data_IF_764585636310
#
_entry.id   IF_764585636310
#
_cell.length_a   1.000
_cell.length_b   1.000
_cell.length_c   1.000
_cell.angle_alpha   90.00
_cell.angle_beta   90.00
_cell.angle_gamma   90.00
#
_symmetry.space_group_name_H-M   'P 1'
#
loop_
_entity.id
_entity.type
_entity.pdbx_description
1 polymer ?
#
# COMPACT_ATOMS: atom_id res chain seq x y z
N UNK A 1 -5.72 0.46 18.99
CA UNK A 1 -5.57 0.54 17.78
C UNK A 1 -4.37 0.17 16.94
N UNK A 2 -4.37 -0.49 16.27
CA UNK A 2 -3.09 -1.13 15.45
C UNK A 2 -3.10 -0.60 14.21
N UNK A 3 -1.73 0.17 13.70
CA UNK A 3 -1.59 0.62 12.13
C UNK A 3 -0.46 -0.52 11.86
N UNK A 4 -0.44 -1.03 10.73
CA UNK A 4 1.15 -1.80 9.92
C UNK A 4 1.21 -0.84 8.24
N UNK A 5 2.19 -0.51 8.54
CA UNK A 5 2.75 0.39 7.51
C UNK A 5 4.03 -0.15 6.84
N UNK A 6 4.50 -0.90 5.90
CA UNK A 6 5.68 -0.81 5.17
C UNK A 6 5.86 -1.26 3.80
N UNK A 7 6.80 -1.58 3.44
CA UNK A 7 7.15 -2.00 1.93
C UNK A 7 6.86 -3.35 1.95
N UNK A 8 5.74 -4.19 1.42
CA UNK A 8 5.90 -5.15 1.21
C UNK A 8 6.12 -6.36 0.31
N UNK A 9 6.38 -5.91 -0.75
CA UNK A 9 7.12 -5.96 -1.98
C UNK A 9 5.97 -7.39 -2.50
N UNK A 10 5.05 -6.88 -2.36
CA UNK A 10 4.12 -7.91 -3.03
C UNK A 10 2.82 -7.06 -3.98
N UNK A 11 2.35 -7.88 -4.94
CA UNK A 11 1.52 -7.12 -6.02
C UNK A 11 0.48 -8.13 -6.05
N UNK A 12 -0.88 -6.76 -6.03
CA UNK A 12 -2.01 -6.97 -6.03
C UNK A 12 -3.12 -6.08 -6.90
N UNK A 13 -4.27 -6.67 -7.57
CA UNK A 13 -4.89 -5.40 -8.28
C UNK A 13 -5.97 -4.98 -6.95
N UNK A 14 -6.19 -5.67 -5.96
CA UNK A 14 -6.56 -5.26 -4.67
C UNK A 14 -5.98 -3.42 -3.99
N UNK A 15 -4.65 -3.47 -4.41
CA UNK A 15 -4.32 -2.04 -3.77
C UNK A 15 -3.34 -1.57 -5.08
N UNK A 16 -3.76 -1.84 -6.36
CA UNK A 16 -3.72 -0.55 -7.51
C UNK A 16 -2.48 -1.30 -8.77
N UNK A 17 -1.95 -2.72 -7.94
CA UNK A 17 -0.91 -3.22 -9.35
C UNK A 17 -1.59 -3.45 -10.73
N UNK A 18 -0.75 -3.62 -11.62
CA UNK A 18 -1.26 -4.08 -12.42
C UNK A 18 -1.75 -5.54 -12.83
N UNK A 19 -2.44 -6.01 -13.64
CA UNK A 19 -2.81 -7.46 -13.48
C UNK A 19 -1.48 -8.53 -13.88
N UNK A 20 -0.63 -7.67 -14.64
CA UNK A 20 0.79 -8.20 -15.39
C UNK A 20 1.41 -8.44 -14.03
N UNK A 21 1.46 -7.72 -13.03
CA UNK A 21 2.25 -7.62 -11.78
C UNK A 21 1.88 -8.89 -10.73
N UNK A 22 0.85 -9.21 -11.28
CA UNK A 22 0.16 -10.02 -9.94
C UNK A 22 1.37 -11.71 -9.45
N UNK A 23 1.86 -11.15 -8.38
CA UNK A 23 2.38 -12.61 -7.78
C UNK A 23 1.84 -13.52 -6.57
N UNK A 24 2.55 -14.37 -5.77
CA UNK A 24 1.74 -15.16 -5.01
C UNK A 24 1.72 -14.80 -3.98
N UNK A 25 2.68 -13.69 -3.76
CA UNK A 25 3.11 -12.67 -2.50
C UNK A 25 1.53 -11.83 -2.13
N UNK A 26 1.05 -11.36 -2.93
CA UNK A 26 0.10 -10.58 -3.28
C UNK A 26 -1.20 -11.52 -2.64
N UNK A 27 -1.54 -12.82 -2.66
CA UNK A 27 -2.57 -13.68 -2.29
C UNK A 27 -2.03 -13.80 -0.78
N UNK A 28 -0.87 -14.16 -0.45
CA UNK A 28 -0.37 -14.64 0.69
C UNK A 28 -0.76 -13.50 1.93
N UNK A 29 -0.62 -12.42 1.23
CA UNK A 29 -0.90 -10.61 2.08
C UNK A 29 -2.21 -10.43 2.53
N UNK A 30 -3.22 -10.95 1.52
CA UNK A 30 -4.72 -10.81 1.59
C UNK A 30 -5.19 -11.75 2.55
N UNK A 31 -4.89 -12.85 2.13
CA UNK A 31 -4.94 -14.11 3.35
C UNK A 31 -4.56 -13.38 5.05
N UNK A 32 -3.42 -12.87 5.09
CA UNK A 32 -3.40 -13.03 6.18
C UNK A 32 -3.89 -11.51 6.86
N UNK A 33 -4.11 -10.51 6.05
CA UNK A 33 -5.26 -9.45 6.55
C UNK A 33 -6.24 -9.95 6.30
N UNK A 34 -6.98 -10.81 5.94
CA UNK A 34 -8.23 -11.01 5.89
C UNK A 34 -8.56 -11.93 7.53
N UNK A 35 -7.47 -12.91 7.69
CA UNK A 35 -7.11 -13.18 8.62
C UNK A 35 -7.34 -12.26 10.57
N UNK A 36 -6.79 -11.50 10.55
CA UNK A 36 -7.12 -10.12 10.92
C UNK A 36 -7.76 -9.31 11.07
N UNK A 37 -8.66 -9.37 10.21
CA UNK A 37 -9.52 -7.86 10.13
C UNK A 37 -8.79 -6.54 10.12
N UNK A 38 -8.04 -6.70 8.90
CA UNK A 38 -7.31 -5.41 8.61
C UNK A 38 -7.78 -5.15 7.50
N UNK A 39 -8.01 -3.46 7.52
CA UNK A 39 -8.66 -2.60 6.54
C UNK A 39 -7.41 -2.32 5.40
N UNK A 40 -7.72 -2.27 4.36
CA UNK A 40 -6.27 -1.25 2.99
C UNK A 40 -6.61 -0.14 3.59
N UNK A 41 -5.92 0.83 3.71
CA UNK A 41 -5.75 2.30 4.09
C UNK A 41 -5.12 2.77 2.86
N UNK A 42 -4.49 2.33 2.16
CA UNK A 42 -4.14 3.16 0.91
C UNK A 42 -5.44 3.40 -0.44
N UNK A 43 -5.40 4.70 -0.85
CA UNK A 43 -6.42 5.15 -1.30
C UNK A 43 -5.75 5.94 -3.03
N UNK A 44 -6.48 6.35 -3.63
CA UNK A 44 -5.88 6.11 -4.74
C UNK A 44 -5.02 5.63 -6.03
N UNK A 45 -4.86 6.22 -7.01
CA UNK A 45 -4.29 5.54 -7.82
C UNK A 45 -2.39 5.61 -8.35
N UNK A 46 -1.89 6.47 -6.99
CA UNK A 46 -0.85 6.86 -7.23
C UNK A 46 0.23 6.03 -6.74
N UNK A 47 1.43 5.86 -7.67
CA UNK A 47 2.08 4.23 -7.29
C UNK A 47 2.81 5.38 -5.91
N UNK A 48 3.46 3.99 -5.24
CA UNK A 48 4.10 4.01 -4.01
C UNK A 48 6.04 3.66 -4.19
N UNK A 49 6.03 3.24 -5.43
CA UNK A 49 7.18 3.24 -5.85
C UNK A 49 7.26 3.18 -7.25
N UNK A 50 8.09 4.06 -7.11
CA UNK A 50 8.59 4.36 -9.37
C UNK A 50 9.87 4.14 -9.58
N UNK A 51 10.44 2.95 -10.33
CA UNK A 51 11.59 2.31 -11.45
C UNK A 51 11.67 3.30 -12.86
N UNK A 52 12.82 3.14 -12.90
CA UNK A 52 13.02 3.25 -14.72
C UNK A 52 12.39 2.34 -15.40
N UNK A 53 12.02 1.25 -14.88
CA UNK A 53 11.17 0.25 -15.83
C UNK A 53 9.94 -0.30 -15.22
N UNK A 54 9.07 0.85 -14.60
CA UNK A 54 7.96 0.47 -14.19
C UNK A 54 7.61 1.21 -13.00
N UNK A 55 6.70 0.95 -12.22
CA UNK A 55 5.93 1.86 -10.81
C UNK A 55 4.99 0.65 -10.92
N UNK A 56 5.08 1.02 -9.36
CA UNK A 56 3.91 -0.12 -8.45
C UNK A 56 3.39 0.00 -7.12
N UNK A 57 2.62 -0.05 -6.86
CA UNK A 57 1.77 0.15 -5.25
C UNK A 57 2.08 -1.58 -4.36
N UNK A 58 3.39 -1.24 -3.54
CA UNK A 58 4.22 -2.30 -2.97
C UNK A 58 4.56 -1.67 -1.81
N UNK A 59 4.26 -0.28 -1.04
CA UNK A 59 4.19 0.21 0.26
C UNK A 59 2.45 0.16 0.51
N UNK A 60 2.20 -0.34 1.80
CA UNK A 60 1.23 -0.52 1.79
C UNK A 60 0.85 -0.04 3.59
N UNK A 61 -0.28 0.26 4.09
CA UNK A 61 -0.77 0.76 5.29
C UNK A 61 -2.46 -0.25 5.55
N UNK A 62 -2.00 -0.89 6.59
CA UNK A 62 -3.39 -2.03 7.22
C UNK A 62 -3.66 -1.12 8.57
N UNK A 63 -5.05 -1.20 8.55
CA UNK A 63 -5.43 -0.78 9.80
C UNK A 63 -6.44 -1.65 10.33
N UNK A 64 -6.35 -1.62 11.96
CA UNK A 64 -7.65 -2.33 12.66
C UNK A 64 -9.08 -1.45 11.95
N UNK A 65 -10.18 -2.00 12.25
CA UNK A 65 -11.02 -1.14 12.06
C UNK A 65 -11.29 0.08 13.68
N UNK A 66 -10.86 -0.11 14.72
CA UNK A 66 -10.82 0.83 15.47
C UNK A 66 -9.86 2.15 15.03
N UNK A 67 -8.56 1.61 14.90
CA UNK A 67 -7.49 2.46 14.21
C UNK A 67 -7.99 3.10 12.61
N UNK A 68 -8.47 2.21 11.83
CA UNK A 68 -8.74 2.75 10.64
C UNK A 68 -9.91 4.24 10.52
N UNK A 69 -10.65 4.52 11.59
CA UNK A 69 -12.16 5.66 12.03
C UNK A 69 -10.61 6.61 11.98
N UNK A 70 -9.76 7.11 12.63
CA UNK A 70 -8.92 7.83 13.19
C UNK A 70 -8.01 8.60 11.48
N UNK A 71 -7.71 7.89 10.64
CA UNK A 71 -7.49 8.82 9.31
C UNK A 71 -8.24 9.60 8.96
N UNK A 72 -7.90 10.65 8.51
CA UNK A 72 -8.33 12.08 8.29
C UNK A 72 -8.43 11.41 6.56
N UNK A 73 -7.64 11.36 5.97
CA UNK A 73 -6.69 11.36 4.70
C UNK A 73 -5.91 10.34 4.04
N UNK A 74 -5.64 9.63 3.79
CA UNK A 74 -4.32 8.83 3.49
C UNK A 74 -3.72 9.26 1.28
N UNK A 75 -2.60 9.38 1.75
CA UNK A 75 -2.29 9.87 0.33
C UNK A 75 -0.74 9.52 0.03
N UNK A 76 -0.54 9.79 -0.99
CA UNK A 76 1.08 9.48 -1.36
C UNK A 76 1.94 10.91 -2.25
N UNK A 77 2.48 11.31 -1.22
CA UNK A 77 3.59 12.86 -1.80
C UNK A 77 4.00 12.10 -3.02
N UNK A 78 3.02 13.00 -4.13
CA UNK A 78 3.59 12.63 -5.59
C UNK A 78 4.20 14.00 -6.31
N UNK A 79 4.70 15.35 -5.07
CA UNK A 79 5.42 16.26 -5.92
C UNK A 79 6.97 16.94 -4.82
N UNK A 80 6.74 15.82 -3.57
CA UNK A 80 7.91 15.75 -2.87
C UNK A 80 8.87 14.99 -3.29
N UNK A 81 10.37 15.34 -3.71
CA UNK A 81 11.64 14.16 -3.42
C UNK A 81 12.06 13.72 -2.71
N UNK A 82 12.28 12.38 -2.40
CA UNK A 82 12.74 11.35 -1.64
C UNK A 82 14.32 11.36 -1.61
N UNK A 83 14.62 11.39 -3.12
CA UNK A 83 16.14 10.54 -3.50
C UNK A 83 16.28 8.96 -3.69
N UNK A 84 14.41 8.70 -3.55
CA UNK A 84 14.25 7.08 -3.52
C UNK A 84 13.65 7.02 -4.57
N UNK A 85 13.26 5.40 -4.81
CA UNK A 85 12.18 5.00 -5.64
C UNK A 85 10.86 4.83 -4.66
N UNK A 86 11.14 4.92 -3.94
CA UNK A 86 9.74 4.90 -2.74
C UNK A 86 9.27 6.21 -2.82
N UNK A 87 8.12 6.98 -2.93
CA UNK A 87 7.56 7.77 -2.52
C UNK A 87 6.52 8.07 -1.08
N UNK A 88 6.66 9.10 -0.18
CA UNK A 88 6.37 9.21 1.26
C UNK A 88 4.64 9.27 1.04
N UNK A 89 4.71 8.26 2.20
CA UNK A 89 2.96 8.40 2.44
C UNK A 89 2.15 9.05 3.83
N UNK A 90 1.36 9.86 3.57
CA UNK A 90 0.99 10.34 4.54
C UNK A 90 -1.02 9.94 4.93
N UNK A 91 -1.24 10.15 6.51
CA UNK A 91 -2.02 10.00 7.45
C UNK A 91 -2.48 10.32 7.92
#
# INVERSE_FOLDING_TARGET
>A
PIVIAGDFKAHSEGWGCSPRQRDPWGEAVIDWVAGLDLLLMNKGSASTCVRPRGESVIDLTWATPSAARLFREWKVEVEGETLSDHRYIVW
#
